data_IF_268036521244
#
_entry.id   IF_268036521244
#
_cell.length_a   1.000
_cell.length_b   1.000
_cell.length_c   1.000
_cell.angle_alpha   90.00
_cell.angle_beta   90.00
_cell.angle_gamma   90.00
#
_symmetry.space_group_name_H-M   'P 1'
#
loop_
_entity.id
_entity.type
_entity.pdbx_description
1 polymer ?
#
# COMPACT_ATOMS: atom_id res chain seq x y z
N UNK A 1 -12.64 -16.57 7.88
CA UNK A 1 -12.24 -15.41 8.59
C UNK A 1 -10.62 -15.44 8.56
N UNK A 2 -10.04 -14.50 7.87
CA UNK A 2 -8.40 -14.43 7.75
C UNK A 2 -7.74 -14.05 9.11
N UNK A 3 -6.72 -14.54 9.43
CA UNK A 3 -6.04 -13.99 10.73
C UNK A 3 -5.26 -13.12 10.51
N UNK A 4 -5.34 -11.73 10.82
CA UNK A 4 -4.94 -10.48 10.41
C UNK A 4 -3.34 -10.42 10.85
N UNK A 5 -3.29 -10.80 11.79
CA UNK A 5 -2.17 -11.02 12.15
C UNK A 5 -1.44 -11.93 11.93
N UNK A 6 -1.47 -12.77 11.33
CA UNK A 6 -0.91 -14.02 10.66
C UNK A 6 -0.49 -12.79 9.10
N UNK A 7 -1.15 -12.80 8.73
CA UNK A 7 -1.11 -12.21 7.34
C UNK A 7 -0.44 -11.13 7.26
N UNK A 8 -0.18 -9.90 8.10
CA UNK A 8 0.52 -9.12 8.16
C UNK A 8 2.11 -9.29 9.18
N UNK A 9 2.19 -10.37 9.34
CA UNK A 9 3.39 -10.72 10.03
C UNK A 9 4.81 -10.33 8.96
N UNK A 10 5.63 -9.45 9.59
CA UNK A 10 7.10 -9.27 9.36
C UNK A 10 6.38 -7.83 8.74
N UNK A 11 5.27 -7.46 8.47
CA UNK A 11 4.85 -5.99 8.11
C UNK A 11 4.20 -5.46 8.88
N UNK A 12 2.81 -5.09 8.61
CA UNK A 12 2.19 -4.31 9.76
C UNK A 12 0.93 -3.94 9.53
N UNK A 13 -0.40 -3.17 9.55
CA UNK A 13 -1.39 -2.89 9.59
C UNK A 13 -1.40 -1.52 10.78
N UNK A 14 -2.26 -0.59 10.15
CA UNK A 14 -2.10 0.84 10.88
C UNK A 14 -3.81 1.37 10.59
N UNK A 15 -4.16 1.79 11.25
CA UNK A 15 -5.17 2.80 11.43
C UNK A 15 -5.44 3.98 11.28
N UNK A 16 -6.33 5.03 11.23
CA UNK A 16 -6.73 6.66 11.23
C UNK A 16 -8.19 6.18 11.45
N UNK A 17 -8.05 7.34 13.13
CA UNK A 17 -9.23 7.03 14.04
C UNK A 17 -8.92 8.81 14.25
N UNK A 18 -10.49 9.44 13.94
CA UNK A 18 -11.38 10.37 14.33
C UNK A 18 -12.12 10.18 15.23
N UNK A 19 -12.60 10.65 16.17
CA UNK A 19 -13.29 11.12 16.96
C UNK A 19 -13.89 9.82 17.36
N UNK A 20 -12.82 9.02 18.05
CA UNK A 20 -13.02 7.60 18.23
C UNK A 20 -13.77 6.47 17.13
N UNK A 21 -13.54 6.86 15.63
CA UNK A 21 -14.45 6.10 14.80
C UNK A 21 -12.81 5.97 13.76
N UNK A 22 -13.17 4.50 13.23
CA UNK A 22 -11.89 4.34 12.00
C UNK A 22 -12.20 4.59 10.92
N UNK A 23 -11.45 5.81 10.44
CA UNK A 23 -11.86 6.42 8.92
C UNK A 23 -10.79 6.00 7.78
N UNK A 24 -9.74 5.19 8.50
CA UNK A 24 -8.96 4.59 7.24
C UNK A 24 -8.43 3.37 7.55
N UNK A 25 -7.18 2.97 6.98
CA UNK A 25 -6.59 1.71 7.39
C UNK A 25 -5.26 1.36 6.24
N UNK A 26 -4.42 1.10 6.47
CA UNK A 26 -3.68 0.76 5.66
C UNK A 26 -2.82 -0.62 5.84
N UNK A 27 -2.51 -1.73 5.32
CA UNK A 27 -1.36 -2.76 5.85
C UNK A 27 -0.52 -2.93 4.81
N UNK A 28 0.36 -3.14 5.51
CA UNK A 28 1.77 -4.03 4.99
C UNK A 28 2.11 -5.11 4.63
N UNK A 29 2.17 -6.30 3.80
CA UNK A 29 2.11 -7.65 4.08
C UNK A 29 3.54 -7.85 3.34
N UNK A 30 4.61 -9.10 4.14
CA UNK A 30 5.44 -9.40 4.10
C UNK A 30 5.72 -10.42 2.89
N UNK A 31 6.03 -9.66 1.08
CA UNK A 31 6.23 -10.95 0.31
C UNK A 31 7.25 -11.61 0.21
N UNK A 32 8.71 -10.67 0.77
CA UNK A 32 9.97 -11.54 0.96
C UNK A 32 10.77 -10.49 1.90
N UNK A 33 12.05 -10.92 1.76
CA UNK A 33 12.65 -10.31 3.01
C UNK A 33 13.52 -8.64 2.25
N UNK A 34 13.24 -8.65 1.04
CA UNK A 34 13.46 -7.75 0.23
C UNK A 34 12.06 -6.33 0.09
N UNK A 35 10.79 -6.82 -0.12
CA UNK A 35 9.75 -6.54 -0.55
C UNK A 35 8.17 -6.60 0.18
N UNK A 36 8.03 -5.53 0.42
CA UNK A 36 6.67 -5.32 1.03
C UNK A 36 5.13 -5.05 -0.01
N UNK A 37 4.32 -5.14 0.86
CA UNK A 37 3.48 -5.19 -0.32
C UNK A 37 2.04 -3.89 0.39
N UNK A 38 1.91 -3.09 -0.07
CA UNK A 38 0.38 -2.41 0.29
C UNK A 38 -0.53 -2.76 -0.21
N UNK A 39 -1.54 -2.79 1.07
CA UNK A 39 -2.78 -4.05 1.29
C UNK A 39 -3.51 -3.04 1.57
N UNK A 40 -4.60 -3.47 1.70
CA UNK A 40 -6.01 -2.96 2.37
C UNK A 40 -6.09 -0.93 2.31
N UNK A 41 -5.56 -0.74 1.51
CA UNK A 41 -5.39 1.13 1.79
C UNK A 41 -7.37 1.37 1.48
N UNK A 42 -7.88 2.05 2.95
CA UNK A 42 -8.72 2.93 2.50
C UNK A 42 -8.91 3.92 3.79
N UNK A 43 -10.28 4.84 3.15
CA UNK A 43 -10.38 5.90 3.73
C UNK A 43 -11.45 6.49 3.36
N UNK A 44 -12.17 6.83 4.35
CA UNK A 44 -13.93 7.01 4.59
C UNK A 44 -14.04 8.11 3.34
N UNK A 45 -15.31 7.59 2.41
CA UNK A 45 -15.14 8.81 1.33
C UNK A 45 -15.53 10.25 1.30
N UNK A 46 -16.12 10.32 2.76
CA UNK A 46 -16.32 11.49 2.91
C UNK A 46 -15.21 12.77 3.27
N UNK A 47 -13.95 11.95 3.86
CA UNK A 47 -13.01 12.36 4.36
C UNK A 47 -11.40 12.29 3.02
N UNK A 48 -11.84 11.92 1.99
CA UNK A 48 -10.98 11.80 1.05
C UNK A 48 -10.44 13.08 0.45
N UNK A 49 -9.70 13.50 0.22
CA UNK A 49 -8.70 14.90 -0.44
C UNK A 49 -9.61 15.76 0.46
N UNK A 50 -9.96 15.73 1.89
CA UNK A 50 -9.62 16.76 2.83
C UNK A 50 -8.23 17.80 3.50
N UNK A 51 -8.69 18.76 4.55
CA UNK A 51 -7.05 18.85 4.82
C UNK A 51 -6.37 18.38 5.96
N UNK A 52 -7.38 16.73 6.04
CA UNK A 52 -6.96 15.86 7.33
C UNK A 52 -5.83 15.30 6.68
N UNK A 53 -5.70 15.26 5.13
CA UNK A 53 -4.89 13.95 4.40
C UNK A 53 -4.36 13.14 5.19
N UNK A 54 -5.67 12.07 5.54
CA UNK A 54 -5.35 10.84 5.88
C UNK A 54 -5.23 9.70 5.29
N UNK A 55 -5.17 9.73 3.53
CA UNK A 55 -4.03 8.47 2.95
C UNK A 55 -2.66 8.95 3.31
N UNK A 56 -2.65 10.02 3.29
CA UNK A 56 -1.10 10.65 2.94
C UNK A 56 -0.46 10.41 4.05
N UNK A 57 -0.99 10.72 5.63
CA UNK A 57 -0.28 9.97 6.73
C UNK A 57 -0.53 8.50 7.03
N UNK A 58 -1.58 7.70 6.61
CA UNK A 58 -1.17 6.64 6.61
C UNK A 58 -0.15 5.85 5.71
N UNK A 59 -0.28 6.47 4.39
CA UNK A 59 0.65 6.25 3.40
C UNK A 59 2.29 6.49 3.96
N UNK A 60 2.64 7.54 4.70
CA UNK A 60 3.75 8.15 5.30
C UNK A 60 3.93 7.03 5.90
N UNK A 61 3.14 6.59 6.95
CA UNK A 61 3.69 5.54 8.23
C UNK A 61 4.07 4.85 7.75
N UNK A 62 3.44 3.72 6.36
CA UNK A 62 3.72 2.29 6.38
C UNK A 62 5.08 2.69 5.51
N UNK A 63 5.61 3.52 4.74
CA UNK A 63 6.77 3.62 4.40
C UNK A 63 8.16 4.34 5.46
N UNK A 64 7.83 4.87 6.54
CA UNK A 64 8.79 4.71 7.38
C UNK A 64 8.85 3.09 8.06
N UNK A 65 7.68 2.76 7.98
CA UNK A 65 8.03 1.44 8.20
C UNK A 65 8.62 0.65 7.69
N UNK A 66 8.66 0.61 6.16
CA UNK A 66 8.99 -0.40 5.44
C UNK A 66 10.24 -0.30 5.46
N UNK A 67 10.74 0.67 5.29
CA UNK A 67 12.67 1.59 6.06
C UNK A 67 13.03 0.91 7.11
N UNK A 68 12.38 1.10 8.20
CA UNK A 68 12.84 0.14 9.12
C UNK A 68 12.67 -1.18 9.66
N UNK A 69 11.92 -1.95 8.94
CA UNK A 69 12.09 -3.28 8.28
C UNK A 69 13.23 -3.54 7.80
N UNK A 70 13.42 -2.73 6.70
CA UNK A 70 14.59 -2.91 5.68
C UNK A 70 14.20 -3.72 3.96
N UNK A 71 12.55 -3.37 3.55
CA UNK A 71 11.95 -3.27 2.62
C UNK A 71 12.87 -2.87 1.86
N UNK A 72 13.67 -2.89 0.59
CA UNK A 72 13.44 -2.38 -0.36
C UNK A 72 12.75 -1.83 -1.60
N UNK A 73 12.05 -2.40 -1.49
CA UNK A 73 10.60 -2.08 -2.44
C UNK A 73 9.25 -2.16 -1.73
N UNK A 74 8.52 -1.30 -2.03
CA UNK A 74 6.84 -1.58 -1.90
C UNK A 74 5.98 -1.75 -2.83
N UNK A 75 5.47 -3.05 -3.61
CA UNK A 75 4.52 -3.13 -4.70
C UNK A 75 3.31 -3.21 -3.93
N UNK A 76 2.33 -2.57 -5.04
CA UNK A 76 0.87 -2.58 -5.07
C UNK A 76 0.24 -3.32 -6.47
N UNK A 77 -1.18 -3.54 -6.03
CA UNK A 77 -1.72 -3.49 -7.29
C UNK A 77 -3.30 -2.70 -6.96
N UNK A 78 -3.66 -2.38 -8.42
CA UNK A 78 -4.88 -0.82 -8.40
C UNK A 78 -5.49 -1.49 -9.61
N UNK A 79 -6.76 -1.35 -9.67
CA UNK A 79 -7.67 -1.89 -10.88
C UNK A 79 -7.02 -0.42 -11.48
N UNK A 80 -7.18 -0.88 -12.65
CA UNK A 80 -6.66 -0.07 -14.34
C UNK A 80 -7.71 1.33 -13.84
N UNK A 81 -8.86 0.86 -13.96
CA UNK A 81 -10.12 2.37 -13.71
C UNK A 81 -9.76 3.56 -12.38
N UNK A 82 -9.17 2.56 -11.66
CA UNK A 82 -8.37 3.49 -10.20
C UNK A 82 -7.80 4.77 -10.59
N UNK A 83 -8.42 5.81 -11.65
CA UNK A 83 -7.39 6.85 -12.03
C UNK A 83 -6.67 8.01 -10.98
N UNK A 84 -7.60 8.05 -9.90
CA UNK A 84 -7.20 8.54 -8.35
C UNK A 84 -6.48 8.25 -7.36
N UNK A 85 -5.99 7.26 -7.77
CA UNK A 85 -5.74 6.33 -7.39
C UNK A 85 -4.47 6.09 -7.63
N UNK A 86 -4.59 5.88 -8.53
CA UNK A 86 -3.03 5.69 -9.76
C UNK A 86 -2.39 7.47 -9.38
N UNK A 87 -2.93 8.62 -9.31
CA UNK A 87 -2.23 9.74 -9.32
C UNK A 87 -2.17 10.03 -8.21
N UNK A 88 -2.37 9.37 -7.27
CA UNK A 88 -1.39 9.48 -5.65
C UNK A 88 -0.25 8.86 -5.68
N UNK A 89 -0.21 7.70 -6.15
CA UNK A 89 0.13 6.62 -6.17
C UNK A 89 1.56 6.97 -6.77
N UNK A 90 1.58 7.53 -8.01
CA UNK A 90 2.57 8.46 -8.91
C UNK A 90 3.32 9.55 -8.01
N UNK A 91 2.55 10.44 -7.95
CA UNK A 91 2.75 11.28 -6.78
C UNK A 91 3.83 10.83 -5.81
N UNK A 92 3.59 9.89 -5.21
CA UNK A 92 4.65 9.35 -3.94
C UNK A 92 5.74 8.43 -4.45
N UNK A 93 5.70 8.48 -5.93
CA UNK A 93 6.92 8.27 -6.08
C UNK A 93 7.23 6.50 -6.93
N UNK A 94 5.92 6.55 -7.26
CA UNK A 94 5.39 4.94 -7.43
C UNK A 94 5.45 5.08 -9.00
N UNK A 95 5.87 3.73 -9.85
CA UNK A 95 6.06 3.59 -10.84
C UNK A 95 5.28 2.40 -11.34
N UNK A 96 4.54 2.24 -12.64
CA UNK A 96 3.82 0.83 -12.87
C UNK A 96 4.99 0.35 -13.19
N UNK A 97 4.58 -1.01 -12.82
CA UNK A 97 5.65 -2.22 -13.79
C UNK A 97 4.61 -2.91 -15.11
N UNK A 98 5.91 -3.49 -15.54
CA UNK A 98 5.37 -4.27 -16.57
C UNK A 98 5.41 -6.06 -16.28
N UNK A 99 4.40 -6.52 -16.69
CA UNK A 99 3.75 -7.97 -16.20
C UNK A 99 5.18 -8.65 -15.82
N UNK A 100 6.37 -8.26 -17.19
CA UNK A 100 7.70 -9.17 -17.12
C UNK A 100 8.28 -8.69 -15.72
N UNK A 101 7.95 -7.88 -14.79
CA UNK A 101 9.02 -7.31 -14.08
C UNK A 101 8.52 -7.57 -12.47
N UNK A 102 7.15 -8.55 -12.87
CA UNK A 102 6.56 -8.63 -11.50
C UNK A 102 7.28 -10.01 -10.83
N UNK A 103 7.55 -10.05 -9.08
CA UNK A 103 7.74 -11.24 -9.32
C UNK A 103 7.28 -12.60 -9.04
N UNK A 104 7.79 -13.77 -9.02
CA UNK A 104 7.19 -14.74 -8.82
C UNK A 104 6.17 -15.16 -7.76
N UNK A 105 6.52 -14.55 -6.69
CA UNK A 105 5.78 -14.80 -5.46
C UNK A 105 4.65 -13.55 -5.12
N UNK A 106 4.64 -12.65 -5.87
CA UNK A 106 3.49 -11.72 -5.85
C UNK A 106 2.20 -12.50 -6.98
N UNK A 107 1.08 -12.67 -5.86
CA UNK A 107 -0.10 -13.51 -7.10
C UNK A 107 -1.02 -11.88 -7.73
N UNK A 108 -1.22 -12.05 -8.93
CA UNK A 108 -1.64 -11.10 -9.79
C UNK A 108 -3.30 -11.12 -9.06
N UNK A 109 -3.96 -10.09 -8.73
CA UNK A 109 -5.23 -10.86 -8.66
C UNK A 109 -5.91 -10.22 -9.43
N UNK A 110 -6.58 -10.12 -10.69
CA UNK A 110 -6.85 -9.45 -11.73
C UNK A 110 -5.79 -8.82 -12.66
N UNK A 111 -6.49 -9.69 -14.30
CA UNK A 111 -5.44 -9.08 -15.60
C UNK A 111 -6.19 -7.30 -15.59
N UNK A 112 -7.17 -7.01 -14.94
CA UNK A 112 -7.61 -5.54 -15.14
C UNK A 112 -6.72 -4.61 -14.26
N UNK A 113 -5.96 -4.92 -13.32
CA UNK A 113 -5.32 -4.17 -12.50
C UNK A 113 -4.10 -3.98 -12.83
N UNK A 114 -3.53 -3.05 -12.51
CA UNK A 114 -1.86 -2.41 -12.71
C UNK A 114 -1.24 -2.61 -11.45
N UNK A 115 0.37 -3.13 -11.65
CA UNK A 115 0.95 -2.94 -10.47
C UNK A 115 2.08 -1.49 -10.58
N UNK A 116 2.21 -1.62 -9.70
CA UNK A 116 3.36 -0.28 -9.40
C UNK A 116 4.17 -0.30 -7.99
N UNK A 117 5.33 -0.06 -7.99
CA UNK A 117 6.46 -0.52 -7.17
C UNK A 117 7.08 0.89 -6.63
N UNK A 118 7.39 1.06 -5.48
CA UNK A 118 8.55 2.45 -5.30
C UNK A 118 9.35 1.88 -4.59
N UNK A 119 10.22 2.20 -4.89
CA UNK A 119 11.83 2.11 -4.89
C UNK A 119 12.37 2.87 -3.51
N UNK A 120 12.71 2.06 -2.52
CA UNK A 120 12.81 2.56 -0.67
C UNK A 120 14.64 2.83 -0.80
N UNK A 121 15.43 2.19 -1.67
CA UNK A 121 16.83 1.95 -1.62
C UNK A 121 17.36 2.34 -3.08
N UNK A 122 18.13 2.93 -3.72
CA UNK A 122 18.98 2.85 -4.72
C UNK A 122 19.82 1.22 -5.13
#
# INVERSE_FOLDING_TARGET
>A
LIDTAEFYKGGGFWIAELEREIVGCIGLQKLNGNIGVLRKMFVKKELRGTDLKIAQNLFDKLKSESEKIGFKSILLDTPSVAKASHRFYEKNGFFELDRSQIPPEYKFPDRNSKIFELKLTE
#
